data_IF_350009530170
#
_entry.id   IF_350009530170
#
_cell.length_a   1.000
_cell.length_b   1.000
_cell.length_c   1.000
_cell.angle_alpha   90.00
_cell.angle_beta   90.00
_cell.angle_gamma   90.00
#
_symmetry.space_group_name_H-M   'P 1'
#
loop_
_entity.id
_entity.type
_entity.pdbx_description
1 polymer ?
#
# COMPACT_ATOMS: atom_id res chain seq x y z
N UNK A 1 19.54 2.11 0.06
CA UNK A 1 19.63 3.60 0.08
C UNK A 1 18.17 3.75 0.64
N UNK A 2 18.05 4.61 1.37
CA UNK A 2 16.16 4.94 1.70
C UNK A 2 15.52 5.67 0.73
N UNK A 3 14.47 5.42 -0.16
CA UNK A 3 13.52 5.75 -0.98
C UNK A 3 13.97 4.53 -2.28
N UNK A 4 14.73 3.82 -2.36
CA UNK A 4 15.26 3.23 -3.25
C UNK A 4 14.14 2.09 -3.84
N UNK A 5 13.68 1.45 -2.77
CA UNK A 5 12.10 0.34 -3.38
C UNK A 5 11.21 1.39 -4.12
N UNK A 6 11.14 2.49 -3.26
CA UNK A 6 9.55 3.47 -3.47
C UNK A 6 9.89 3.63 -4.88
N UNK A 7 10.84 4.37 -5.49
CA UNK A 7 10.80 5.24 -6.45
C UNK A 7 10.96 3.95 -7.91
N UNK A 8 11.85 3.11 -7.57
CA UNK A 8 11.83 1.59 -8.77
C UNK A 8 10.17 1.25 -9.18
N UNK A 9 9.51 1.35 -7.63
CA UNK A 9 8.19 0.45 -7.69
C UNK A 9 7.29 1.70 -8.39
N UNK A 10 7.14 3.21 -8.36
CA UNK A 10 6.64 3.76 -8.37
C UNK A 10 6.32 4.28 -9.75
N UNK A 11 7.86 4.60 -10.06
CA UNK A 11 8.29 4.81 -11.72
C UNK A 11 7.72 3.65 -12.73
N UNK A 12 7.61 2.24 -12.03
CA UNK A 12 7.42 1.06 -13.01
C UNK A 12 5.59 0.62 -12.75
N UNK A 13 5.36 1.44 -12.19
CA UNK A 13 3.63 1.27 -12.07
C UNK A 13 3.55 2.34 -12.95
N UNK A 14 3.88 3.85 -13.20
CA UNK A 14 3.78 4.81 -13.44
C UNK A 14 3.97 4.52 -15.17
N UNK A 15 4.92 3.53 -15.78
CA UNK A 15 4.99 3.62 -16.92
C UNK A 15 4.01 2.54 -17.27
N UNK A 16 3.41 1.19 -16.44
CA UNK A 16 2.57 0.60 -16.65
C UNK A 16 1.35 0.73 -16.94
N UNK A 17 0.88 2.23 -15.93
CA UNK A 17 -0.69 2.59 -16.17
C UNK A 17 -0.17 3.79 -17.30
N UNK A 18 0.30 4.36 -18.17
CA UNK A 18 0.79 5.55 -19.21
C UNK A 18 1.21 4.45 -20.73
N UNK A 19 1.46 3.97 -20.32
CA UNK A 19 2.22 2.79 -21.78
C UNK A 19 1.04 1.80 -21.91
N UNK A 20 1.35 0.44 -21.36
CA UNK A 20 0.38 -0.52 -20.98
C UNK A 20 -1.57 -0.47 -20.73
N UNK A 21 -1.63 0.61 -20.04
CA UNK A 21 -3.28 0.44 -19.68
C UNK A 21 -4.09 0.93 -20.80
N UNK A 22 -4.80 0.20 -21.22
CA UNK A 22 -5.91 0.37 -22.37
C UNK A 22 -6.22 1.85 -22.15
N UNK A 23 -6.25 2.58 -23.24
CA UNK A 23 -7.04 4.48 -22.73
C UNK A 23 -8.27 4.43 -22.77
N UNK A 24 -9.28 3.24 -22.65
CA UNK A 24 -10.81 3.31 -22.26
C UNK A 24 -10.71 3.04 -20.71
N UNK A 25 -9.61 2.96 -20.08
CA UNK A 25 -9.98 2.97 -18.57
C UNK A 25 -9.83 4.27 -18.23
N UNK A 26 -11.18 4.53 -17.29
CA UNK A 26 -11.15 6.31 -16.42
C UNK A 26 -9.98 6.46 -15.62
N UNK A 27 -9.75 5.18 -15.05
CA UNK A 27 -8.52 5.38 -13.59
C UNK A 27 -7.25 6.03 -13.89
N UNK A 28 -7.00 5.72 -15.41
CA UNK A 28 -5.87 5.63 -15.72
C UNK A 28 -5.13 6.90 -15.63
N UNK A 29 -5.51 7.81 -15.85
CA UNK A 29 -4.61 9.47 -15.76
C UNK A 29 -5.29 9.74 -14.19
N UNK A 30 -6.19 9.29 -13.25
CA UNK A 30 -6.22 10.06 -11.93
C UNK A 30 -4.91 9.19 -11.14
N UNK A 31 -4.75 7.63 -11.46
CA UNK A 31 -3.59 6.95 -10.64
C UNK A 31 -2.07 7.65 -11.19
N UNK A 32 -2.03 7.56 -12.24
CA UNK A 32 -0.68 8.29 -13.10
C UNK A 32 -0.43 9.78 -12.64
N UNK A 33 -1.38 10.38 -12.03
CA UNK A 33 -0.90 11.29 -11.63
C UNK A 33 -1.27 11.79 -10.54
N UNK A 34 -2.01 10.49 -9.77
CA UNK A 34 -1.46 10.42 -8.20
C UNK A 34 0.04 10.01 -7.58
N UNK A 35 0.71 9.09 -8.73
CA UNK A 35 1.87 8.72 -8.46
C UNK A 35 2.57 9.33 -8.63
N UNK A 36 2.47 10.59 -9.22
CA UNK A 36 4.02 11.98 -10.00
C UNK A 36 3.48 12.44 -8.49
N UNK A 37 2.70 12.91 -8.56
CA UNK A 37 2.65 13.47 -7.44
C UNK A 37 3.21 13.35 -5.90
N UNK A 38 2.77 11.89 -5.72
CA UNK A 38 3.77 11.22 -4.69
C UNK A 38 5.07 11.29 -4.52
N UNK A 39 5.49 11.59 -5.98
CA UNK A 39 7.03 11.64 -6.47
C UNK A 39 7.20 12.33 -6.00
N UNK A 40 6.94 13.70 -6.41
CA UNK A 40 7.54 15.13 -6.50
C UNK A 40 6.83 15.60 -5.01
N UNK A 41 6.02 14.83 -4.05
CA UNK A 41 6.10 15.46 -2.77
C UNK A 41 6.81 14.45 -1.74
N UNK A 42 7.60 13.63 -2.64
CA UNK A 42 8.08 13.39 -1.39
C UNK A 42 9.33 13.46 -0.69
N UNK A 43 10.16 14.24 -1.26
CA UNK A 43 11.16 15.44 -0.58
C UNK A 43 10.69 16.53 0.13
N UNK A 44 9.72 17.16 0.10
CA UNK A 44 8.74 17.68 0.69
C UNK A 44 8.49 17.77 2.43
N UNK A 45 9.45 18.07 3.63
CA UNK A 45 8.91 17.78 4.73
C UNK A 45 8.52 19.24 5.30
N UNK A 46 7.88 18.86 6.53
CA UNK A 46 7.46 19.92 7.71
C UNK A 46 8.22 19.46 9.18
N UNK A 47 8.89 20.13 10.11
CA UNK A 47 8.88 20.30 11.17
C UNK A 47 8.36 20.58 11.57
N UNK A 48 7.12 20.31 12.84
CA UNK A 48 6.09 20.00 14.00
C UNK A 48 7.22 19.71 15.03
N UNK A 49 7.56 21.06 15.90
CA UNK A 49 8.78 20.73 17.32
C UNK A 49 9.29 19.20 16.73
N UNK A 50 9.27 18.44 17.55
CA UNK A 50 10.17 16.75 17.32
C UNK A 50 9.89 16.10 16.29
N UNK A 51 8.97 16.16 15.77
CA UNK A 51 8.27 15.73 14.95
C UNK A 51 8.51 15.82 13.33
N UNK A 52 8.77 15.04 12.25
CA UNK A 52 9.02 15.90 11.20
C UNK A 52 7.80 14.97 10.01
N UNK A 53 7.18 15.86 9.32
CA UNK A 53 6.29 15.29 8.81
C UNK A 53 6.09 15.68 7.02
N UNK A 54 6.64 14.29 6.28
CA UNK A 54 6.24 14.38 5.56
C UNK A 54 5.20 14.81 4.50
N UNK A 55 5.26 15.53 3.29
CA UNK A 55 3.97 16.08 3.02
C UNK A 55 3.53 14.84 1.96
N UNK A 56 4.17 14.12 1.26
CA UNK A 56 3.80 12.54 0.27
C UNK A 56 2.85 11.39 1.09
N UNK A 57 2.98 11.23 2.72
CA UNK A 57 2.28 10.74 3.53
C UNK A 57 1.18 11.30 3.85
N UNK A 58 0.99 12.56 4.26
CA UNK A 58 -0.49 13.20 4.47
C UNK A 58 -1.32 13.17 3.15
N UNK A 59 -0.45 13.53 1.39
CA UNK A 59 -0.91 13.66 0.47
C UNK A 59 -1.98 12.21 0.15
N UNK A 60 -1.20 10.64 0.39
CA UNK A 60 -1.61 9.51 0.50
C UNK A 60 -2.24 9.27 1.55
N UNK A 61 -2.29 9.74 2.29
CA UNK A 61 -3.89 9.58 3.63
C UNK A 61 -4.61 10.02 3.31
N UNK A 62 -5.13 11.30 2.68
CA UNK A 62 -6.10 12.47 1.79
C UNK A 62 -6.55 11.58 0.86
N UNK A 63 -5.65 11.08 0.19
CA UNK A 63 -6.58 10.41 -1.24
C UNK A 63 -7.44 8.88 -0.20
N UNK A 64 -6.84 8.04 0.57
CA UNK A 64 -7.67 6.93 0.88
C UNK A 64 -8.85 7.28 1.52
N UNK A 65 -8.43 9.00 2.42
CA UNK A 65 -10.07 8.71 2.98
C UNK A 65 -10.88 9.23 2.02
N UNK A 66 -10.41 10.26 1.11
CA UNK A 66 -11.66 10.50 0.06
C UNK A 66 -12.31 9.03 -0.60
N UNK A 67 -11.20 8.19 -1.09
CA UNK A 67 -11.98 6.93 -1.57
C UNK A 67 -12.58 5.79 -0.76
N UNK A 68 -12.37 6.20 0.52
CA UNK A 68 -13.39 5.25 1.54
C UNK A 68 -14.39 6.07 2.43
N UNK A 69 -14.75 7.50 1.84
CA UNK A 69 -15.73 8.16 1.97
C UNK A 69 -16.63 7.74 0.68
N UNK A 70 -16.48 7.69 -0.25
CA UNK A 70 -17.30 7.24 -1.34
C UNK A 70 -17.98 5.90 -1.44
N UNK A 71 -17.64 5.01 -0.38
CA UNK A 71 -18.47 4.06 0.18
C UNK A 71 -19.57 3.95 0.94
N UNK A 72 -20.32 2.54 1.43
CA UNK A 72 -21.47 2.91 2.15
C UNK A 72 -20.91 2.71 3.43
N UNK A 73 -21.89 3.07 4.36
CA UNK A 73 -21.59 3.56 5.54
C UNK A 73 -21.22 2.20 6.66
N UNK A 74 -22.12 1.01 6.04
CA UNK A 74 -21.45 0.00 6.59
C UNK A 74 -19.99 -0.64 6.13
N UNK A 75 -19.81 -0.21 5.29
CA UNK A 75 -18.27 -0.57 4.30
C UNK A 75 -17.13 0.30 4.97
N UNK A 76 -17.79 1.73 5.10
CA UNK A 76 -16.77 2.91 5.97
C UNK A 76 -15.94 2.29 7.33
N UNK A 77 -17.03 1.96 7.93
CA UNK A 77 -16.82 0.96 9.63
C UNK A 77 -15.92 0.01 9.51
N UNK A 78 -16.12 -1.21 8.00
CA UNK A 78 -15.18 -1.99 8.16
C UNK A 78 -13.94 -1.72 7.81
N UNK A 79 -13.99 -0.54 6.70
CA UNK A 79 -12.53 -0.14 6.22
C UNK A 79 -11.86 0.59 7.66
N UNK A 80 -12.55 1.28 8.38
CA UNK A 80 -11.87 1.59 9.53
C UNK A 80 -11.33 0.68 10.64
N UNK A 81 -12.49 -0.52 10.67
CA UNK A 81 -11.95 -1.35 11.44
C UNK A 81 -10.92 -2.06 11.27
N UNK A 82 -10.48 -2.27 9.84
CA UNK A 82 -9.27 -3.14 8.94
C UNK A 82 -8.32 -2.57 9.67
N UNK A 83 -8.59 -0.97 9.25
CA UNK A 83 -7.13 0.24 8.93
C UNK A 83 -6.57 0.15 9.84
N UNK A 84 -7.87 0.10 11.36
CA UNK A 84 -6.98 0.12 12.82
C UNK A 84 -6.27 -1.24 13.45
N UNK A 85 -6.45 -2.39 13.09
CA UNK A 85 -5.87 -3.65 13.08
C UNK A 85 -4.63 -3.75 12.22
N UNK A 86 -4.48 -2.98 10.81
CA UNK A 86 -3.63 -2.91 9.89
C UNK A 86 -2.29 -1.83 10.37
N UNK A 87 -3.04 -0.33 11.91
CA UNK A 87 -2.11 -0.10 12.29
C UNK A 87 -1.38 -0.03 13.70
N UNK A 88 -2.20 -1.12 14.61
CA UNK A 88 -1.28 -1.98 15.59
C UNK A 88 -0.57 -2.86 15.16
N UNK A 89 -1.01 -3.88 14.50
CA UNK A 89 0.13 -4.68 13.80
C UNK A 89 1.57 -4.17 12.85
N UNK A 90 1.72 -2.78 12.62
CA UNK A 90 1.90 -1.89 11.95
C UNK A 90 3.17 -1.52 13.33
N UNK A 91 2.18 -0.78 13.92
CA UNK A 91 3.25 -0.41 15.90
C UNK A 91 4.06 -1.61 16.21
N UNK A 92 3.25 -2.62 16.49
CA UNK A 92 3.89 -3.25 17.12
C UNK A 92 5.06 -4.32 16.33
N UNK A 93 5.25 -4.38 15.52
CA UNK A 93 6.65 -4.70 14.53
C UNK A 93 7.30 -3.18 14.85
N UNK A 94 7.28 -2.25 14.64
CA UNK A 94 8.74 -1.22 14.80
C UNK A 94 8.73 -1.38 16.33
N UNK A 95 7.95 -1.53 17.78
CA UNK A 95 8.05 -1.91 18.94
C UNK A 95 8.92 -2.83 19.17
N UNK A 96 8.74 -4.17 18.45
CA UNK A 96 9.92 -5.23 18.66
C UNK A 96 10.80 -4.84 18.13
N UNK A 97 11.12 -4.23 16.84
CA UNK A 97 12.45 -3.99 16.32
C UNK A 97 12.96 -3.19 16.96
N UNK A 98 12.62 -2.13 17.80
CA UNK A 98 13.27 -1.31 18.88
C UNK A 98 13.74 -2.59 20.36
N UNK A 99 12.70 -3.56 20.81
CA UNK A 99 13.08 -4.32 22.02
C UNK A 99 14.17 -5.43 21.53
N UNK A 100 13.88 -5.99 20.59
CA UNK A 100 14.47 -7.34 20.26
C UNK A 100 15.18 -7.61 18.90
N UNK A 101 16.19 -6.65 18.20
CA UNK A 101 16.67 -6.87 16.76
C UNK A 101 16.96 -7.94 16.28
N UNK A 102 17.26 -8.95 17.30
CA UNK A 102 17.73 -10.41 16.41
C UNK A 102 16.73 -11.08 15.59
N UNK A 103 15.88 -10.75 15.93
CA UNK A 103 14.73 -11.44 15.10
C UNK A 103 14.37 -10.86 13.76
N UNK A 104 15.39 -9.53 13.45
CA UNK A 104 15.41 -9.42 12.39
C UNK A 104 16.35 -10.00 10.78
N UNK A 105 15.96 -11.09 11.06
CA UNK A 105 16.83 -12.38 10.08
C UNK A 105 16.64 -11.17 8.43
N UNK A 106 15.22 -10.92 8.19
CA UNK A 106 15.47 -10.33 6.63
C UNK A 106 15.17 -8.71 6.84
N UNK A 107 15.98 -7.82 5.64
CA UNK A 107 15.63 -6.76 5.81
C UNK A 107 14.11 -6.45 6.51
N UNK A 108 14.20 -5.57 6.89
CA UNK A 108 12.89 -5.02 7.76
C UNK A 108 11.85 -4.98 6.73
N UNK A 109 12.11 -4.22 5.48
CA UNK A 109 11.20 -3.87 4.79
C UNK A 109 10.55 -4.89 4.06
N UNK A 110 11.01 -6.14 3.56
CA UNK A 110 10.35 -7.37 3.09
C UNK A 110 9.56 -7.95 4.52
N UNK A 111 9.89 -8.16 5.50
CA UNK A 111 9.76 -8.71 6.92
C UNK A 111 8.29 -7.94 7.16
N UNK A 112 8.21 -6.51 7.14
CA UNK A 112 7.06 -6.09 7.12
C UNK A 112 5.98 -6.13 5.55
N UNK A 113 6.40 -6.20 4.38
CA UNK A 113 5.81 -6.03 3.45
C UNK A 113 5.25 -7.82 3.49
N UNK A 114 5.70 -8.34 3.82
CA UNK A 114 5.01 -10.13 4.17
C UNK A 114 3.98 -10.45 5.07
N UNK A 115 4.16 -9.64 6.38
CA UNK A 115 3.29 -9.38 7.42
C UNK A 115 2.20 -9.13 7.34
N UNK A 116 2.45 -7.94 6.96
CA UNK A 116 1.30 -6.71 6.34
C UNK A 116 0.09 -6.54 5.08
N UNK A 117 0.99 -7.38 3.80
CA UNK A 117 0.60 -7.77 3.04
C UNK A 117 -0.29 -9.13 3.15
N UNK A 118 0.43 -10.07 4.14
CA UNK A 118 -0.85 -11.28 4.40
C UNK A 118 -1.59 -10.66 4.98
N UNK A 119 -2.18 -10.33 6.08
CA UNK A 119 -2.56 -9.53 6.63
C UNK A 119 -3.97 -8.62 6.10
N UNK A 120 -3.65 -7.91 4.83
CA UNK A 120 -4.56 -7.51 4.56
C UNK A 120 -4.90 -8.55 3.58
N UNK A 121 -4.69 -9.55 2.93
CA UNK A 121 -5.34 -10.76 2.30
C UNK A 121 -6.15 -11.15 3.50
N UNK A 122 -6.28 -11.23 4.22
CA UNK A 122 -7.12 -12.47 5.18
C UNK A 122 -8.07 -10.97 5.26
N UNK A 123 -7.90 -9.66 5.72
CA UNK A 123 -8.57 -8.76 6.50
C UNK A 123 -9.60 -8.34 5.15
N UNK A 124 -9.12 -8.48 3.92
CA UNK A 124 -10.25 -7.95 2.68
C UNK A 124 -9.92 -8.62 1.26
N UNK A 125 -10.90 -9.33 0.43
CA UNK A 125 -11.28 -9.74 -0.60
C UNK A 125 -10.77 -8.89 -1.66
N UNK A 126 -11.21 -7.96 -1.72
CA UNK A 126 -10.55 -7.12 -3.46
C UNK A 126 -9.13 -6.24 -3.26
N UNK A 127 -8.55 -6.48 -4.27
CA UNK A 127 -7.72 -5.98 -4.27
C UNK A 127 -7.51 -4.23 -3.73
N UNK A 128 -8.40 -3.54 -4.45
CA UNK A 128 -9.04 -1.87 -4.17
C UNK A 128 -8.80 -1.77 -2.30
N UNK A 129 -9.36 -2.81 -1.88
CA UNK A 129 -9.74 -2.67 -0.36
C UNK A 129 -8.62 -2.98 0.23
N UNK A 130 -8.13 -4.04 -0.51
CA UNK A 130 -7.01 -4.64 0.12
C UNK A 130 -5.68 -3.14 0.54
N UNK A 131 -5.78 -2.66 -0.58
CA UNK A 131 -4.97 -1.63 -0.65
C UNK A 131 -4.87 -0.14 0.17
N UNK A 132 -6.17 -0.08 0.48
CA UNK A 132 -6.96 0.95 1.20
C UNK A 132 -6.85 0.71 2.40
N UNK A 133 -6.69 -0.40 2.91
CA UNK A 133 -6.56 -0.53 4.67
C UNK A 133 -5.29 -1.22 4.95
N UNK A 134 -4.52 -1.18 4.03
CA UNK A 134 -2.76 -0.71 3.77
C UNK A 134 -2.28 0.52 4.01
N UNK A 135 -2.73 1.03 3.18
CA UNK A 135 -2.06 2.69 3.30
C UNK A 135 -2.78 3.53 4.19
N UNK A 136 -3.75 3.20 4.55
CA UNK A 136 -4.87 4.05 5.22
C UNK A 136 -4.14 3.75 7.09
N UNK A 137 -4.02 1.94 6.85
CA UNK A 137 -3.86 1.52 8.77
C UNK A 137 -2.14 1.63 8.76
N UNK A 138 -1.33 1.66 7.68
CA UNK A 138 -0.02 2.07 8.07
C UNK A 138 0.32 3.20 8.47
N UNK A 139 -0.30 3.92 7.61
CA UNK A 139 0.38 5.53 7.67
C UNK A 139 -0.69 5.97 9.35
N UNK A 140 -1.82 5.91 9.72
CA UNK A 140 -2.63 5.97 11.07
C UNK A 140 -1.22 5.19 12.18
N UNK A 141 -0.94 4.11 11.66
CA UNK A 141 0.01 3.49 12.65
C UNK A 141 1.46 4.21 12.91
N UNK A 142 1.85 4.50 11.84
CA UNK A 142 2.96 6.06 11.50
C UNK A 142 2.73 7.07 13.05
N UNK A 143 1.68 7.46 12.68
CA UNK A 143 1.07 8.52 13.45
C UNK A 143 1.19 8.36 14.81
N UNK A 144 0.59 6.88 15.17
CA UNK A 144 0.35 6.26 16.74
C UNK A 144 2.18 6.03 17.31
N UNK A 145 2.92 5.42 16.30
CA UNK A 145 3.78 5.17 16.56
C UNK A 145 4.71 6.78 16.90
N UNK A 146 4.74 7.35 16.36
CA UNK A 146 5.65 8.57 16.49
C UNK A 146 5.49 9.52 17.58
N UNK A 147 3.88 9.06 18.28
CA UNK A 147 3.26 9.65 19.30
C UNK A 147 3.68 9.25 20.54
N UNK A 148 3.50 7.77 20.07
CA UNK A 148 4.88 6.64 21.47
C UNK A 148 6.04 7.05 21.49
N UNK A 149 6.95 7.20 20.69
CA UNK A 149 8.39 7.58 20.31
C UNK A 149 8.32 9.44 20.77
N UNK A 150 7.60 10.11 20.93
CA UNK A 150 7.90 11.44 21.48
C UNK A 150 7.81 11.65 22.77
N UNK A 151 7.01 10.95 23.65
CA UNK A 151 6.72 10.54 24.94
C UNK A 151 8.68 10.35 25.67
N UNK A 152 8.90 9.63 25.04
CA UNK A 152 10.29 9.43 25.00
C UNK A 152 11.23 10.08 24.63
N UNK A 153 10.97 11.10 23.86
CA UNK A 153 11.70 12.16 23.24
C UNK A 153 12.65 11.85 22.11
N UNK A 154 12.25 10.35 21.79
CA UNK A 154 13.12 10.42 20.48
C UNK A 154 12.54 10.71 18.86
N UNK A 155 12.96 11.33 18.13
CA UNK A 155 13.26 12.07 17.15
C UNK A 155 12.54 11.22 15.66
N UNK A 156 11.39 11.04 15.49
CA UNK A 156 11.10 10.29 14.15
C UNK A 156 9.82 11.14 13.56
N UNK A 157 10.14 10.66 12.33
CA UNK A 157 10.00 11.18 10.77
C UNK A 157 8.55 10.67 10.07
N UNK A 158 7.44 11.09 10.28
CA UNK A 158 6.44 10.51 9.87
C UNK A 158 6.47 10.96 8.61
N UNK A 159 6.24 9.73 7.78
CA UNK A 159 5.57 9.18 6.18
C UNK A 159 7.14 9.42 5.73
N UNK A 160 8.26 9.21 6.24
CA UNK A 160 10.00 9.57 5.65
C UNK A 160 9.70 8.30 4.31
N UNK A 161 10.86 8.62 3.77
CA UNK A 161 11.30 7.56 2.62
C UNK A 161 10.97 5.87 2.43
N UNK A 162 11.77 5.91 3.62
CA UNK A 162 11.47 4.53 4.34
C UNK A 162 10.43 4.13 4.68
N UNK A 163 9.32 4.98 5.38
CA UNK A 163 7.73 4.34 5.24
C UNK A 163 7.34 4.21 3.71
N UNK A 164 7.74 5.15 3.06
CA UNK A 164 7.06 4.83 1.30
C UNK A 164 7.67 3.86 1.05
N UNK A 165 9.30 3.12 1.01
CA UNK A 165 9.74 1.83 0.69
C UNK A 165 8.41 0.81 1.08
N UNK A 166 8.11 0.66 2.31
CA UNK A 166 7.56 -0.92 3.15
C UNK A 166 6.26 -0.51 2.20
N UNK A 167 5.71 0.97 2.07
CA UNK A 167 4.18 1.29 1.59
C UNK A 167 4.33 0.48 0.08
N UNK A 168 5.24 0.57 -0.43
CA UNK A 168 4.92 0.52 -1.92
C UNK A 168 5.24 -0.38 -2.53
N UNK A 169 6.38 -1.61 -0.84
CA UNK A 169 6.57 -2.31 -1.77
C UNK A 169 5.66 -3.75 -1.36
N UNK A 170 5.12 -3.47 0.01
CA UNK A 170 3.22 -4.19 0.63
C UNK A 170 2.53 -3.97 -0.68
N UNK A 171 2.24 -2.74 -1.10
CA UNK A 171 1.30 -2.59 -2.71
C UNK A 171 1.71 -3.53 -3.80
N UNK A 172 3.13 -3.22 -4.14
CA UNK A 172 3.65 -4.46 -5.26
C UNK A 172 3.31 -6.01 -5.00
N UNK A 173 3.57 -6.43 -3.66
CA UNK A 173 3.43 -7.77 -2.91
C UNK A 173 1.84 -8.12 -3.72
N UNK A 174 0.83 -7.15 -2.93
CA UNK A 174 -0.72 -7.10 -3.14
C UNK A 174 -1.26 -7.19 -4.47
N UNK A 175 -0.43 -6.68 -5.53
CA UNK A 175 -1.10 -6.52 -6.62
C UNK A 175 -0.28 -7.66 -7.77
N UNK A 176 0.63 -8.15 -7.05
CA UNK A 176 1.63 -9.35 -7.16
C UNK A 176 0.74 -10.50 -6.88
N UNK A 177 -0.07 -10.66 -5.68
CA UNK A 177 -0.78 -11.84 -5.42
C UNK A 177 -1.79 -11.66 -5.99
N UNK A 178 -3.00 -10.64 -6.37
CA UNK A 178 -4.21 -10.21 -7.21
C UNK A 178 -4.12 -10.64 -8.46
N UNK A 179 -2.56 -10.68 -8.63
CA UNK A 179 -2.45 -11.03 -9.99
C UNK A 179 -2.44 -12.40 -10.78
N UNK A 180 -1.56 -13.00 -9.23
CA UNK A 180 -1.72 -14.59 -9.35
C UNK A 180 -2.81 -15.44 -9.46
N UNK A 181 -3.99 -15.10 -7.88
CA UNK A 181 -5.19 -14.98 -8.21
C UNK A 181 -6.47 -15.00 -9.41
N UNK A 182 -5.84 -14.04 -10.12
CA UNK A 182 -7.13 -13.73 -11.18
C UNK A 182 -6.15 -15.16 -12.16
N UNK A 183 -4.73 -14.79 -12.41
CA UNK A 183 -4.41 -15.60 -13.63
C UNK A 183 -5.14 -16.85 -13.67
N UNK A 184 -5.33 -17.68 -12.88
CA UNK A 184 -6.46 -19.58 -13.12
C UNK A 184 -7.48 -19.16 -13.67
N UNK A 185 -8.46 -17.74 -13.59
CA UNK A 185 -9.49 -17.60 -13.71
C UNK A 185 -9.44 -17.06 -15.55
N UNK A 186 -8.73 -16.42 -16.01
CA UNK A 186 -7.93 -15.93 -17.25
C UNK A 186 -7.49 -17.18 -17.94
N UNK A 187 -6.66 -18.21 -17.71
CA UNK A 187 -6.54 -19.47 -18.37
C UNK A 187 -7.94 -20.23 -18.51
N UNK A 188 -8.31 -19.94 -17.33
CA UNK A 188 -9.79 -21.35 -17.89
C UNK A 188 -10.82 -20.54 -18.82
N UNK A 189 -10.83 -19.32 -18.56
CA UNK A 189 -11.51 -18.66 -19.83
C UNK A 189 -11.12 -18.96 -20.92
N UNK A 190 -9.83 -18.57 -21.26
CA UNK A 190 -9.05 -18.66 -22.73
C UNK A 190 -9.69 -20.52 -23.02
N UNK A 191 -9.42 -21.24 -22.40
CA UNK A 191 -9.81 -22.81 -22.15
C UNK A 191 -11.02 -22.99 -22.83
N UNK A 192 -11.94 -22.32 -22.54
CA UNK A 192 -13.46 -22.36 -22.66
C UNK A 192 -13.94 -21.69 -23.65
N UNK A 193 -13.30 -20.75 -24.24
CA UNK A 193 -13.03 -19.74 -25.47
C UNK A 193 -12.68 -20.58 -26.53
N UNK A 194 -11.55 -21.25 -26.27
CA UNK A 194 -10.89 -22.57 -27.60
C UNK A 194 -12.00 -23.69 -27.45
N UNK A 195 -12.61 -24.43 -26.37
CA UNK A 195 -13.29 -25.62 -26.71
C UNK A 195 -14.46 -24.86 -27.00
N UNK A 196 -15.45 -23.92 -27.36
CA UNK A 196 -16.75 -23.36 -28.27
C UNK A 196 -15.88 -22.87 -29.29
N UNK A 197 -14.94 -22.60 -29.88
CA UNK A 197 -14.25 -22.23 -30.98
C UNK A 197 -14.66 -23.83 -32.23
N UNK A 198 -14.53 -24.81 -30.88
CA UNK A 198 -13.84 -26.10 -31.72
C UNK A 198 -15.17 -26.94 -31.92
N UNK A 199 -16.14 -26.44 -30.82
CA UNK A 199 -17.55 -26.88 -30.87
C UNK A 199 -18.36 -26.52 -32.19
N UNK A 200 -18.07 -25.08 -32.72
CA UNK A 200 -19.13 -24.90 -33.31
C UNK A 200 -18.01 -24.85 -34.98
N UNK A 201 -17.00 -25.76 -35.01
CA UNK A 201 -16.31 -26.02 -36.72
C UNK A 201 -16.46 -27.65 -36.61
N UNK A 202 -17.52 -28.27 -36.14
CA UNK A 202 -17.82 -29.54 -36.86
C UNK A 202 -19.37 -29.67 -37.05
#
# INVERSE_FOLDING_TARGET
MEGSIFYWICWSFWVYLTFFLKKQNPYRLKLAAAILLVIILSPTHYKLGNIEIYASGVFILSLTFIMISKEKLRAIIYYFICSYIMGIAYVTFHLFEIFDPIWIIIKKEWMMGILLGYLAIILQKTLRGRLLIVINGTMQGEFLYAFILNKYHFPYSIGALAYLDVCTLISFLLVGWSFFENAGAIFQNHFNFTEKAKQKSS
#
